data_IF_401274094917
#
_entry.id   IF_401274094917
#
_cell.length_a   1.000
_cell.length_b   1.000
_cell.length_c   1.000
_cell.angle_alpha   90.00
_cell.angle_beta   90.00
_cell.angle_gamma   90.00
#
_symmetry.space_group_name_H-M   'P 1'
#
loop_
_entity.id
_entity.type
_entity.pdbx_description
1 polymer ?
#
# COMPACT_ATOMS: atom_id res chain seq x y z
N UNK A 1 7.01 20.82 -10.03
CA UNK A 1 7.42 20.67 -9.62
C UNK A 1 6.86 20.18 -8.77
N UNK A 2 6.67 19.46 -8.41
CA UNK A 2 6.42 19.17 -7.65
C UNK A 2 5.40 18.36 -7.33
N UNK A 3 4.55 17.60 -7.63
CA UNK A 3 3.15 17.26 -7.58
C UNK A 3 3.83 15.75 -7.23
N UNK A 4 4.17 15.19 -8.16
CA UNK A 4 5.35 13.82 -7.45
C UNK A 4 5.58 13.45 -6.18
N UNK A 5 5.43 14.49 -5.74
CA UNK A 5 5.97 13.79 -4.19
C UNK A 5 4.48 13.57 -3.17
N UNK A 6 3.37 14.06 -3.86
CA UNK A 6 2.39 13.54 -3.12
C UNK A 6 2.14 11.89 -3.77
N UNK A 7 2.67 11.75 -4.59
CA UNK A 7 2.71 9.94 -5.04
C UNK A 7 3.31 9.06 -4.03
N UNK A 8 4.51 9.66 -3.12
CA UNK A 8 5.41 9.16 -2.34
C UNK A 8 4.67 9.04 -1.11
N UNK A 9 3.82 10.05 -0.92
CA UNK A 9 3.78 9.90 0.47
C UNK A 9 2.83 9.39 1.77
N UNK A 10 2.43 8.06 0.51
CA UNK A 10 1.82 7.18 1.85
C UNK A 10 2.64 5.96 1.71
N UNK A 11 4.30 6.18 1.29
CA UNK A 11 4.74 5.43 2.02
C UNK A 11 5.03 5.29 3.24
N UNK A 12 4.76 4.06 4.02
CA UNK A 12 4.93 3.76 5.45
C UNK A 12 3.84 4.06 6.56
N UNK A 13 2.59 4.06 5.20
CA UNK A 13 1.12 4.71 5.93
C UNK A 13 0.38 3.14 6.01
N UNK A 14 -0.09 2.74 7.20
CA UNK A 14 -1.08 2.11 7.19
C UNK A 14 -1.98 1.70 6.47
N UNK A 15 -2.52 0.38 5.80
CA UNK A 15 -3.12 0.69 4.99
C UNK A 15 -4.27 -1.12 4.90
N UNK A 16 -4.96 -1.25 4.48
CA UNK A 16 -6.36 -2.43 4.23
C UNK A 16 -6.17 -2.79 3.59
N UNK A 17 -6.38 -3.81 3.13
CA UNK A 17 -6.46 -4.77 1.76
C UNK A 17 -7.87 -4.92 1.70
N UNK A 18 -8.52 -4.57 0.63
CA UNK A 18 -9.91 -4.29 0.43
C UNK A 18 -10.69 -6.32 -0.24
N UNK A 19 -9.31 -6.44 -0.42
CA UNK A 19 -9.59 -8.09 -0.82
C UNK A 19 -8.45 -8.98 -0.13
N UNK A 20 -8.66 -9.60 0.43
CA UNK A 20 -8.19 -10.45 1.27
C UNK A 20 -6.60 -11.22 0.69
N UNK A 21 -5.61 -10.98 1.17
CA UNK A 21 -4.81 -11.67 0.52
C UNK A 21 -4.26 -12.92 1.69
N UNK A 22 -4.74 -14.31 1.51
CA UNK A 22 -4.85 -15.36 2.21
C UNK A 22 -5.25 -15.16 3.57
N UNK A 23 -5.98 -14.53 3.36
CA UNK A 23 -7.35 -14.19 5.10
C UNK A 23 -6.48 -12.67 5.50
N UNK A 24 -5.40 -12.59 5.03
CA UNK A 24 -4.74 -10.66 5.48
C UNK A 24 -4.85 -9.82 4.63
N UNK A 25 -5.31 -9.03 5.71
CA UNK A 25 -6.03 -7.45 5.36
C UNK A 25 -5.74 -6.59 5.67
N UNK A 26 -4.24 -6.51 6.43
CA UNK A 26 -3.70 -5.58 7.73
C UNK A 26 -2.03 -5.32 6.64
N UNK A 27 -1.31 -4.14 6.97
CA UNK A 27 0.00 -3.92 6.07
C UNK A 27 0.36 -2.84 6.39
N UNK A 28 1.56 -1.74 5.40
CA UNK A 28 1.49 -0.99 5.05
C UNK A 28 2.21 -0.84 4.07
N UNK A 29 2.22 0.68 3.59
CA UNK A 29 2.92 0.74 2.32
C UNK A 29 4.48 0.93 2.18
N UNK A 30 4.89 0.36 1.29
CA UNK A 30 6.32 0.28 1.40
C UNK A 30 7.06 0.49 0.19
N UNK A 31 6.43 0.96 -0.89
CA UNK A 31 6.77 1.60 -2.03
C UNK A 31 5.09 1.80 -3.03
N UNK A 32 5.67 2.92 -3.95
CA UNK A 32 4.57 3.51 -4.48
C UNK A 32 4.65 3.91 -6.11
N UNK A 33 4.35 2.62 -6.56
CA UNK A 33 4.89 3.32 -8.38
C UNK A 33 3.37 3.72 -9.12
N UNK A 34 2.21 4.96 -8.61
CA UNK A 34 0.97 5.64 -8.41
C UNK A 34 -0.50 4.37 -8.54
N UNK A 35 -0.05 3.65 -9.99
CA UNK A 35 -1.62 2.69 -9.54
C UNK A 35 -1.20 1.66 -9.28
N UNK A 36 0.39 1.00 -9.22
CA UNK A 36 0.14 0.08 -7.92
C UNK A 36 1.22 0.48 -6.92
N UNK A 37 0.98 -0.31 -5.96
CA UNK A 37 1.83 -0.24 -4.36
C UNK A 37 2.72 -1.43 -4.24
N UNK A 38 3.14 -1.41 -3.31
CA UNK A 38 4.09 -2.64 -2.55
C UNK A 38 3.51 -2.55 -1.12
N UNK A 39 2.68 -3.56 -0.71
CA UNK A 39 2.18 -3.57 0.83
C UNK A 39 2.93 -4.58 1.51
N UNK A 40 3.32 -4.73 2.30
CA UNK A 40 4.00 -5.06 3.25
C UNK A 40 2.95 -5.87 4.57
N UNK A 41 3.06 -7.02 3.98
CA UNK A 41 2.19 -7.51 5.33
C UNK A 41 2.64 -7.87 6.68
N UNK A 42 2.05 -8.28 8.08
CA UNK A 42 2.37 -8.57 9.36
C UNK A 42 3.19 -9.63 9.34
N UNK A 43 3.09 -10.68 8.34
CA UNK A 43 4.38 -11.90 8.24
C UNK A 43 5.82 -11.34 7.62
N UNK A 44 5.71 -10.05 7.52
CA UNK A 44 6.95 -9.41 6.61
C UNK A 44 6.75 -10.21 4.92
N UNK A 45 5.72 -10.32 4.71
CA UNK A 45 5.73 -10.32 2.95
C UNK A 45 5.00 -9.50 2.11
N UNK A 46 5.93 -9.16 1.14
CA UNK A 46 5.77 -7.95 0.19
C UNK A 46 4.33 -8.47 -0.86
N UNK A 47 3.38 -7.64 -1.33
CA UNK A 47 3.14 -8.21 -1.83
C UNK A 47 2.56 -7.12 -3.03
N UNK A 48 2.29 -7.09 -4.06
CA UNK A 48 2.02 -6.17 -5.29
C UNK A 48 0.53 -5.72 -5.03
N UNK A 49 -0.44 -4.33 -5.09
CA UNK A 49 -1.75 -4.25 -5.07
C UNK A 49 -1.85 -3.11 -5.86
N UNK A 50 -3.43 -3.03 -6.70
CA UNK A 50 -3.80 -2.20 -6.91
C UNK A 50 -3.70 -1.25 -6.38
N UNK A 51 -3.84 0.34 -6.25
CA UNK A 51 -4.01 1.36 -5.27
C UNK A 51 -5.72 1.74 -5.46
N UNK A 52 -6.79 1.18 -6.20
CA UNK A 52 -8.15 1.37 -5.73
C UNK A 52 -7.97 0.31 -5.27
N UNK A 53 -7.52 -0.89 -5.08
CA UNK A 53 -7.73 -2.62 -3.81
C UNK A 53 -7.63 -1.68 -3.03
N UNK A 54 -6.63 -1.18 -2.23
CA UNK A 54 -6.27 -1.02 -0.66
C UNK A 54 -6.84 0.61 -0.37
N UNK A 55 -7.30 0.31 0.97
CA UNK A 55 -7.57 1.59 1.88
C UNK A 55 -6.32 2.03 2.51
N UNK A 56 -5.41 3.43 2.59
CA UNK A 56 -4.36 3.73 3.04
C UNK A 56 -4.89 4.92 4.39
N UNK A 57 -4.32 5.19 5.19
CA UNK A 57 -4.66 5.93 6.31
C UNK A 57 -3.21 6.14 6.85
N UNK A 58 -3.40 7.72 7.29
CA UNK A 58 -2.27 8.15 8.06
C UNK A 58 -2.06 8.17 9.65
#
# INVERSE_FOLDING_TARGET
>A
MFEYEELTDIIGYSCTLLIPYRGRTEGFVVADYGEDIVVKLRNGKEIVERRDDVLVYD
#
